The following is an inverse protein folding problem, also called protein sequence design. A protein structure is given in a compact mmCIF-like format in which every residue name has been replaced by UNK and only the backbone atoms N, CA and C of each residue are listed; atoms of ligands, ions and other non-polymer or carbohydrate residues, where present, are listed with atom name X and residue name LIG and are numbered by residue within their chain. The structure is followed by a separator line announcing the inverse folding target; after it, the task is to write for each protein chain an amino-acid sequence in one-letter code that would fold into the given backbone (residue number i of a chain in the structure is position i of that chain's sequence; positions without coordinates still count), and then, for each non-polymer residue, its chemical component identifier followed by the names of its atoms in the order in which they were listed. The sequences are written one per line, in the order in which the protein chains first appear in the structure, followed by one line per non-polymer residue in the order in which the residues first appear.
data_IF_210646005676
#
_entry.id   IF_210646005676
#
_cell.length_a   1.000
_cell.length_b   1.000
_cell.length_c   1.000
_cell.angle_alpha   90.00
_cell.angle_beta   90.00
_cell.angle_gamma   90.00
#
_symmetry.space_group_name_H-M   'P 1'
#
loop_
_entity.id
_entity.type
_entity.pdbx_description
1 polymer ?
#
# COMPACT_ATOMS: atom_id res chain seq x y z
N UNK A 1 35.94 1.31 18.40
CA UNK A 1 35.25 0.26 17.24
C UNK A 1 34.33 0.24 17.52
N UNK A 2 33.28 0.42 16.42
CA UNK A 2 31.83 1.09 15.87
C UNK A 2 30.85 -0.15 16.33
N UNK A 3 30.73 -0.47 17.38
CA UNK A 3 29.49 -1.84 17.70
C UNK A 3 28.21 -1.50 17.00
N UNK A 4 28.90 -2.61 15.82
CA UNK A 4 27.27 -2.95 14.69
C UNK A 4 26.29 -3.29 15.47
N UNK A 5 25.03 -2.45 14.95
CA UNK A 5 23.96 -2.55 15.84
C UNK A 5 23.64 -4.03 15.46
N UNK A 6 23.35 -5.02 16.30
CA UNK A 6 22.50 -5.95 16.25
C UNK A 6 21.32 -6.36 15.88
N UNK A 7 20.40 -7.39 14.53
CA UNK A 7 19.59 -7.84 14.49
C UNK A 7 18.41 -7.31 15.76
N UNK A 8 19.07 -7.59 17.29
CA UNK A 8 18.67 -7.24 18.49
C UNK A 8 17.90 -6.25 18.86
N UNK A 9 18.63 -5.04 18.80
CA UNK A 9 18.17 -3.88 18.82
C UNK A 9 16.76 -3.45 18.20
N UNK A 10 16.85 -4.00 17.44
CA UNK A 10 15.19 -3.72 16.32
C UNK A 10 14.52 -3.94 17.11
N UNK A 11 14.33 -5.09 17.68
CA UNK A 11 13.52 -5.55 18.53
C UNK A 11 13.72 -5.20 20.45
N UNK A 12 13.91 -4.09 20.16
CA UNK A 12 13.27 -3.66 21.83
C UNK A 12 11.75 -3.06 21.70
N UNK A 13 11.48 -3.78 23.25
CA UNK A 13 9.99 -3.65 23.17
C UNK A 13 9.09 -2.26 22.85
N UNK A 14 9.87 -1.31 22.64
CA UNK A 14 9.27 0.12 22.40
C UNK A 14 8.93 0.57 20.66
N UNK A 15 10.22 -0.60 19.93
CA UNK A 15 10.36 0.24 18.48
C UNK A 15 9.31 -1.83 17.63
N UNK A 16 9.32 -2.78 18.35
CA UNK A 16 8.91 -4.19 17.86
C UNK A 16 7.20 -3.70 17.25
N UNK A 17 6.58 -2.66 17.94
CA UNK A 17 5.24 -2.87 17.28
C UNK A 17 5.36 -2.09 15.85
N UNK A 18 6.15 -0.65 15.86
CA UNK A 18 6.30 0.11 14.71
C UNK A 18 6.97 -0.68 13.74
N UNK A 19 7.87 -1.35 14.37
CA UNK A 19 8.55 -2.65 12.97
C UNK A 19 7.43 -4.01 11.93
N UNK A 20 6.73 -4.00 13.38
CA UNK A 20 6.20 -4.88 12.95
C UNK A 20 5.21 -4.78 12.16
N UNK A 21 3.72 -3.32 12.15
CA UNK A 21 3.25 -2.59 11.48
C UNK A 21 3.75 -2.02 10.02
N UNK A 22 5.13 -1.59 10.29
CA UNK A 22 5.96 -1.68 9.16
C UNK A 22 6.00 -2.93 8.08
N UNK A 23 6.23 -3.85 8.41
CA UNK A 23 6.30 -5.04 7.82
C UNK A 23 4.87 -5.23 7.44
N UNK A 24 4.01 -5.29 8.00
CA UNK A 24 2.49 -5.94 7.37
C UNK A 24 2.26 -4.57 6.44
N UNK A 25 2.75 -3.59 6.29
CA UNK A 25 2.61 -2.34 5.60
C UNK A 25 3.26 -2.39 4.19
N UNK A 26 4.22 -2.78 4.55
CA UNK A 26 5.46 -3.23 3.20
C UNK A 26 4.66 -4.43 2.81
N UNK A 27 4.96 -5.46 3.10
CA UNK A 27 3.80 -6.62 2.55
C UNK A 27 2.77 -6.98 2.11
N UNK A 28 1.80 -6.07 2.40
CA UNK A 28 0.71 -5.62 1.95
C UNK A 28 0.44 -4.82 0.88
N UNK A 29 1.49 -3.33 1.12
CA UNK A 29 1.61 -2.79 -0.39
C UNK A 29 2.23 -3.42 -1.58
N UNK A 30 3.53 -4.12 -0.99
CA UNK A 30 4.04 -4.63 -2.64
C UNK A 30 3.00 -5.81 -2.53
N UNK A 31 2.24 -6.80 -1.90
CA UNK A 31 1.46 -7.83 -2.57
C UNK A 31 0.29 -7.16 -3.34
N UNK A 32 -0.20 -5.94 -2.87
CA UNK A 32 -1.43 -5.32 -4.01
C UNK A 32 -0.76 -4.76 -5.05
N UNK A 33 0.48 -3.67 -5.27
CA UNK A 33 0.83 -3.36 -5.79
C UNK A 33 1.23 -4.43 -7.38
N UNK A 34 1.69 -5.54 -6.97
CA UNK A 34 1.96 -6.94 -7.75
C UNK A 34 0.73 -7.39 -7.80
N UNK A 35 -0.40 -6.91 -7.30
CA UNK A 35 -1.49 -7.61 -7.27
C UNK A 35 -2.77 -6.76 -8.61
N UNK A 36 -2.42 -5.62 -8.29
CA UNK A 36 -3.14 -4.39 -9.38
C UNK A 36 -2.79 -4.61 -10.68
N UNK A 37 -1.84 -4.89 -10.88
CA UNK A 37 -1.21 -5.28 -12.28
C UNK A 37 -1.41 -6.58 -12.96
N UNK A 38 -1.35 -7.93 -12.13
CA UNK A 38 -1.82 -8.93 -12.79
C UNK A 38 -3.58 -8.71 -12.56
N UNK A 39 -4.48 -8.39 -11.80
CA UNK A 39 -5.40 -7.81 -11.80
C UNK A 39 -5.79 -7.18 -13.09
N UNK A 40 -5.53 -6.39 -13.41
CA UNK A 40 -5.58 -5.37 -14.62
C UNK A 40 -5.14 -6.02 -15.84
N UNK A 41 -4.33 -6.77 -16.42
CA UNK A 41 -4.29 -8.12 -17.28
C UNK A 41 -5.04 -8.44 -17.27
N UNK A 42 -5.85 -9.38 -16.11
CA UNK A 42 -6.77 -10.61 -16.33
C UNK A 42 -8.10 -9.60 -16.69
N UNK A 43 -8.62 -8.63 -16.14
CA UNK A 43 -9.88 -8.27 -16.48
C UNK A 43 -9.96 -7.17 -18.01
N UNK A 44 -8.85 -6.80 -18.68
CA UNK A 44 -8.52 -6.73 -19.85
C UNK A 44 -8.76 -7.68 -20.64
N UNK A 45 -7.75 -9.23 -20.47
CA UNK A 45 -8.71 -11.00 -21.13
C UNK A 45 -9.94 -11.30 -20.87
N UNK A 46 -10.65 -10.89 -19.19
CA UNK A 46 -11.88 -10.92 -19.37
C UNK A 46 -12.85 -10.95 -20.15
N UNK A 47 -13.46 -11.75 -20.78
CA UNK A 47 -14.64 -11.71 -21.68
C UNK A 47 -16.17 -11.63 -21.27
N UNK A 48 -15.44 -10.66 -19.77
CA UNK A 48 -17.20 -10.12 -19.32
C UNK A 48 -17.66 -8.93 -20.12
N UNK A 49 -19.20 -9.31 -20.41
CA UNK A 49 -19.68 -8.51 -21.59
C UNK A 49 -20.11 -6.95 -20.63
N UNK A 50 -19.44 -7.02 -19.27
CA UNK A 50 -19.83 -5.94 -18.15
C UNK A 50 -18.93 -4.37 -18.64
N UNK A 51 -17.64 -4.54 -19.18
CA UNK A 51 -16.75 -3.53 -19.46
C UNK A 51 -16.48 -3.19 -20.76
N UNK A 52 -17.48 -3.73 -21.72
CA UNK A 52 -17.24 -3.26 -22.39
C UNK A 52 -16.41 -3.60 -23.96
N UNK A 53 -15.89 -5.19 -24.05
CA UNK A 53 -15.97 -6.31 -24.93
C UNK A 53 -16.19 -6.75 -25.82
N UNK A 54 -17.06 -5.62 -27.18
CA UNK A 54 -17.61 -5.82 -28.40
C UNK A 54 -17.00 -7.20 -28.35
N UNK A 55 -17.35 -8.75 -28.28
CA UNK A 55 -17.10 -9.71 -28.63
C UNK A 55 -18.04 -10.67 -28.48
N UNK A 56 -18.51 -11.38 -29.38
CA UNK A 56 -20.05 -12.41 -30.35
C UNK A 56 -18.79 -13.46 -29.66
N UNK A 57 -19.50 -14.19 -28.75
CA UNK A 57 -20.12 -15.70 -28.39
C UNK A 57 -19.80 -16.47 -29.34
N UNK A 58 -18.75 -16.88 -29.77
CA UNK A 58 -18.56 -18.21 -30.44
C UNK A 58 -18.83 -19.70 -30.02
N UNK A 59 -19.79 -20.43 -30.31
CA UNK A 59 -20.25 -21.53 -29.43
C UNK A 59 -19.32 -22.68 -29.99
N UNK A 60 -18.08 -22.80 -30.47
CA UNK A 60 -17.09 -23.98 -31.07
C UNK A 60 -15.85 -23.05 -30.62
N UNK A 61 -15.39 -24.02 -28.91
CA UNK A 61 -13.89 -24.05 -28.72
C UNK A 61 -13.21 -25.45 -29.15
N UNK A 62 -12.49 -24.84 -30.81
CA UNK A 62 -11.50 -25.78 -31.01
C UNK A 62 -9.99 -24.73 -30.25
N UNK A 63 -9.61 -25.37 -29.30
CA UNK A 63 -8.45 -25.06 -28.72
C UNK A 63 -8.15 -24.39 -27.50
N UNK A 64 -7.86 -24.94 -26.44
CA UNK A 64 -8.26 -24.59 -24.67
C UNK A 64 -6.94 -23.88 -24.66
N UNK A 65 -6.11 -22.94 -25.31
CA UNK A 65 -4.88 -21.79 -24.99
C UNK A 65 -5.04 -21.11 -26.34
N UNK A 66 -6.52 -20.09 -26.51
CA UNK A 66 -7.04 -19.13 -27.07
C UNK A 66 -6.05 -18.04 -26.90
N UNK A 67 -4.87 -18.19 -26.70
CA UNK A 67 -4.14 -17.22 -26.78
C UNK A 67 -4.52 -15.31 -27.89
N UNK A 68 -5.56 -14.82 -27.38
CA UNK A 68 -6.12 -13.71 -27.66
C UNK A 68 -5.11 -12.60 -27.37
N UNK A 69 -4.98 -12.13 -28.68
CA UNK A 69 -3.75 -11.08 -28.94
C UNK A 69 -4.99 -9.79 -28.34
N UNK A 70 -3.74 -9.06 -27.14
CA UNK A 70 -4.28 -7.83 -26.71
C UNK A 70 -4.40 -6.91 -27.90
N UNK A 71 -6.05 -6.16 -27.93
CA UNK A 71 -5.67 -5.21 -28.78
C UNK A 71 -5.11 -3.84 -28.78
N UNK A 72 -4.83 -3.59 -29.78
CA UNK A 72 -4.38 -1.62 -29.84
C UNK A 72 -4.65 -0.83 -29.02
N UNK A 73 -5.91 -1.01 -28.23
CA UNK A 73 -6.56 -0.49 -27.25
C UNK A 73 -6.29 -1.07 -26.17
N UNK A 74 -6.36 -2.07 -25.80
CA UNK A 74 -5.43 -2.67 -24.50
C UNK A 74 -4.57 -2.57 -24.21
N UNK A 75 -3.49 -2.06 -25.09
CA UNK A 75 -1.82 -1.67 -25.08
C UNK A 75 -2.07 -0.29 -24.67
N UNK A 76 -2.68 0.45 -25.05
CA UNK A 76 -3.19 1.68 -24.73
C UNK A 76 -3.35 2.15 -23.58
N UNK A 77 -4.46 1.29 -23.47
CA UNK A 77 -5.06 1.57 -21.70
C UNK A 77 -3.84 1.47 -20.65
N UNK A 78 -3.05 0.02 -20.78
CA UNK A 78 -2.63 -0.48 -20.16
C UNK A 78 -1.02 0.02 -20.00
N UNK A 79 -1.01 1.10 -20.83
CA UNK A 79 0.33 1.79 -21.37
C UNK A 79 -0.23 3.55 -20.51
N UNK A 80 -1.36 3.61 -20.72
CA UNK A 80 -2.27 4.97 -20.01
C UNK A 80 -2.01 4.56 -18.41
N UNK A 81 -2.57 4.07 -17.44
CA UNK A 81 -2.07 3.33 -16.54
C UNK A 81 -0.90 3.07 -15.81
N UNK A 82 0.01 2.26 -16.26
CA UNK A 82 1.30 2.59 -16.07
C UNK A 82 2.26 4.33 -15.97
N UNK A 83 1.66 5.37 -17.08
CA UNK A 83 1.93 6.34 -16.76
C UNK A 83 1.59 7.43 -15.70
N UNK A 84 0.01 6.87 -15.08
CA UNK A 84 -0.49 7.33 -13.55
C UNK A 84 0.64 7.05 -12.94
N UNK A 85 1.71 6.13 -12.13
CA UNK A 85 2.67 6.26 -11.81
C UNK A 85 3.03 7.64 -11.58
N UNK A 86 4.05 8.65 -12.23
CA UNK A 86 4.71 9.44 -12.22
C UNK A 86 3.61 10.67 -11.57
N UNK A 87 2.18 10.98 -12.04
CA UNK A 87 1.77 12.19 -11.39
C UNK A 87 1.21 11.83 -10.57
N UNK A 88 1.07 10.49 -10.06
CA UNK A 88 0.81 9.86 -8.36
C UNK A 88 1.70 10.19 -7.70
N UNK A 89 3.47 10.27 -7.94
CA UNK A 89 4.03 10.06 -6.75
C UNK A 89 4.29 11.79 -6.80
N UNK A 90 4.23 12.30 -7.56
CA UNK A 90 4.02 13.68 -7.39
C UNK A 90 2.57 14.43 -6.60
N UNK A 91 2.13 13.89 -6.67
CA UNK A 91 0.63 14.02 -5.53
C UNK A 91 1.46 13.67 -4.62
N UNK A 92 1.70 12.05 -4.61
CA UNK A 92 2.24 11.89 -2.89
C UNK A 92 2.84 12.72 -2.36
N UNK A 93 3.78 12.93 -2.85
CA UNK A 93 5.23 13.78 -2.53
C UNK A 93 4.33 14.90 -1.91
N UNK A 94 3.58 16.17 -2.66
CA UNK A 94 3.34 17.15 -2.32
C UNK A 94 2.05 16.78 -1.14
N UNK A 95 1.25 15.85 -1.17
CA UNK A 95 0.67 15.47 -0.16
C UNK A 95 1.34 15.07 1.69
N UNK A 96 2.77 14.15 1.48
CA UNK A 96 3.46 13.98 2.30
C UNK A 96 3.87 15.65 2.85
N UNK A 97 4.46 15.91 2.71
CA UNK A 97 4.86 17.58 2.80
C UNK A 97 3.61 18.00 3.54
N UNK A 98 2.68 18.29 2.85
CA UNK A 98 1.50 19.12 3.39
C UNK A 98 0.13 18.63 4.52
N UNK A 99 -0.06 17.19 4.25
CA UNK A 99 -0.65 16.38 5.51
C UNK A 99 0.05 15.44 6.35
N UNK A 100 1.09 15.42 6.03
CA UNK A 100 1.74 14.41 6.98
C UNK A 100 2.01 13.22 6.34
N UNK A 101 3.03 12.74 6.82
CA UNK A 101 3.60 11.18 6.50
C UNK A 101 2.29 9.76 6.65
N UNK A 102 2.49 9.92 7.97
CA UNK A 102 1.28 8.92 8.15
C UNK A 102 -0.11 8.94 8.14
N UNK A 103 -0.64 9.72 7.77
CA UNK A 103 -2.40 10.60 7.16
C UNK A 103 -2.28 10.18 5.41
N UNK A 104 -1.33 10.49 5.22
CA UNK A 104 -1.13 10.25 3.50
C UNK A 104 -1.04 9.25 3.49
N UNK A 105 0.10 8.23 3.76
CA UNK A 105 -0.01 6.63 4.26
C UNK A 105 -1.68 5.84 4.26
N UNK A 106 -2.00 6.36 5.06
CA UNK A 106 -3.24 5.55 5.32
C UNK A 106 -4.32 6.18 4.90
N UNK A 107 -4.31 7.31 4.34
CA UNK A 107 -5.38 7.73 3.15
C UNK A 107 -5.34 7.09 1.77
N UNK A 108 -4.34 7.01 1.36
CA UNK A 108 -3.75 6.28 0.35
C UNK A 108 -3.94 4.63 0.09
N UNK A 109 -3.87 3.95 1.19
CA UNK A 109 -4.21 2.72 1.64
C UNK A 109 -6.06 2.38 1.40
N UNK A 110 -6.83 3.27 2.47
CA UNK A 110 -7.61 3.15 2.08
C UNK A 110 -9.00 3.67 0.85
N UNK A 111 -8.01 4.90 -0.17
CA UNK A 111 -8.42 4.91 -1.70
C UNK A 111 -8.86 4.25 -2.45
N UNK A 112 -7.20 3.26 -2.34
CA UNK A 112 -6.71 2.00 -2.70
C UNK A 112 -7.90 1.05 -2.55
N UNK A 113 -8.58 0.60 -1.24
CA UNK A 113 -9.64 -0.42 -0.56
C UNK A 113 -10.91 0.25 -1.52
N UNK A 114 -11.43 0.99 -1.42
CA UNK A 114 -12.67 2.05 -1.93
C UNK A 114 -12.52 1.36 -3.58
N UNK A 115 -11.30 1.90 -4.26
CA UNK A 115 -11.01 2.15 -5.91
C UNK A 115 -11.08 0.62 -5.89
N UNK A 116 -10.45 -0.36 -5.89
CA UNK A 116 -10.87 -1.51 -5.84
C UNK A 116 -11.78 -2.18 -5.33
N UNK A 117 -12.67 -1.74 -4.94
CA UNK A 117 -14.00 -1.97 -4.29
C UNK A 117 -14.91 -1.79 -5.71
N UNK A 118 -15.06 -0.43 -5.99
CA UNK A 118 -15.25 -0.05 -7.40
C UNK A 118 -15.18 -0.57 -8.59
N UNK A 119 -13.89 -1.10 -8.58
CA UNK A 119 -13.82 -1.90 -9.88
C UNK A 119 -14.79 -3.49 -10.12
N UNK A 120 -15.11 -3.68 -8.67
CA UNK A 120 -15.88 -5.03 -8.84
C UNK A 120 -17.67 -4.62 -9.27
N UNK A 121 -17.82 -3.30 -9.48
CA UNK A 121 -18.90 -3.03 -10.22
C UNK A 121 -19.16 -3.10 -11.62
N UNK A 122 -19.61 -3.39 -12.22
CA UNK A 122 -19.64 -3.36 -14.10
C UNK A 122 -20.08 -1.68 -14.40
N UNK A 123 -19.00 -1.38 -15.22
CA UNK A 123 -18.81 0.52 -15.51
C UNK A 123 -18.07 -0.48 -16.85
N UNK A 124 -18.54 0.98 -18.00
CA UNK A 124 -17.90 1.61 -18.95
C UNK A 124 -16.23 0.93 -19.03
N UNK A 125 -15.36 0.57 -20.15
CA UNK A 125 -14.03 0.01 -20.36
C UNK A 125 -13.60 1.61 -20.05
N UNK A 126 -14.06 2.76 -19.98
CA UNK A 126 -13.01 4.07 -19.70
C UNK A 126 -13.34 4.32 -18.23
N UNK A 127 -14.69 3.83 -17.56
CA UNK A 127 -14.59 4.23 -16.02
C UNK A 127 -13.52 2.86 -15.31
N UNK A 128 -13.25 1.79 -16.08
CA UNK A 128 -12.17 0.67 -15.42
C UNK A 128 -10.88 1.23 -15.54
N UNK A 129 -10.96 1.79 -17.06
CA UNK A 129 -9.73 2.66 -17.11
C UNK A 129 -9.06 3.32 -15.87
N UNK A 130 -10.03 4.53 -15.75
CA UNK A 130 -9.60 5.28 -14.75
C UNK A 130 -9.32 4.87 -13.50
N UNK A 131 -10.67 4.35 -12.46
CA UNK A 131 -10.41 3.14 -11.50
C UNK A 131 -8.67 2.97 -11.80
N UNK A 132 -8.82 1.72 -12.78
CA UNK A 132 -7.45 1.32 -12.48
C UNK A 132 -5.97 1.98 -12.29
N UNK A 133 -6.26 3.60 -13.25
CA UNK A 133 -5.04 4.64 -13.02
C UNK A 133 -5.22 4.83 -11.49
N UNK A 134 -6.01 5.30 -11.28
CA UNK A 134 -6.52 5.91 -9.59
C UNK A 134 -5.68 5.21 -8.92
N UNK A 135 -6.23 3.82 -8.64
CA UNK A 135 -5.75 2.73 -8.40
C UNK A 135 -3.95 2.39 -8.34
N UNK A 136 -3.69 2.45 -9.52
CA UNK A 136 -2.30 2.48 -9.56
C UNK A 136 -1.15 3.30 -8.92
N UNK A 137 -1.97 4.89 -9.23
CA UNK A 137 -1.09 5.75 -8.51
C UNK A 137 -1.32 5.90 -7.43
N UNK A 138 -2.43 5.48 -6.44
CA UNK A 138 -2.22 5.34 -5.29
C UNK A 138 -1.99 4.43 -4.29
N UNK A 139 -1.35 3.41 -4.66
CA UNK A 139 -0.56 2.14 -4.33
C UNK A 139 0.69 2.08 -4.59
N UNK A 140 1.55 3.01 -5.87
CA UNK A 140 2.76 3.75 -6.12
C UNK A 140 2.92 4.80 -5.27
N UNK A 141 1.65 5.88 -4.85
CA UNK A 141 2.18 6.64 -4.04
C UNK A 141 2.33 5.98 -2.06
N UNK A 142 1.44 4.97 -1.90
CA UNK A 142 1.64 4.46 -0.75
C UNK A 142 3.27 3.56 -0.47
N UNK A 143 3.57 3.26 -1.57
CA UNK A 143 4.58 2.53 -1.27
C UNK A 143 6.26 3.94 -1.38
N UNK A 144 6.14 4.85 -2.06
CA UNK A 144 6.64 5.85 -2.06
C UNK A 144 6.50 6.46 -0.66
N UNK A 145 5.96 6.55 0.05
CA UNK A 145 5.03 7.17 1.52
C UNK A 145 6.00 6.13 2.76
N UNK A 146 5.69 4.94 2.11
CA UNK A 146 6.46 4.02 3.40
C UNK A 146 7.88 4.30 3.22
N UNK A 147 8.51 4.30 1.79
CA UNK A 147 10.25 4.43 1.90
C UNK A 147 10.43 5.76 2.39
N UNK A 148 10.05 6.57 2.39
CA UNK A 148 9.85 7.94 2.72
C UNK A 148 10.16 7.65 4.35
N UNK A 149 9.07 7.05 4.77
CA UNK A 149 8.19 6.96 6.33
C UNK A 149 9.99 6.19 7.10
N UNK A 150 10.06 4.97 6.33
CA UNK A 150 10.95 3.79 7.18
C UNK A 150 11.80 4.39 7.81
N UNK A 151 12.90 5.42 7.20
CA UNK A 151 14.12 6.09 7.17
C UNK A 151 14.20 7.12 8.42
N UNK A 152 12.94 7.53 8.21
CA UNK A 152 12.85 8.71 9.84
C UNK A 152 11.89 8.02 11.07
N UNK A 153 11.89 6.87 10.75
CA UNK A 153 11.83 6.62 12.11
C UNK A 153 12.27 5.99 13.39
N UNK A 154 13.74 5.16 12.29
CA UNK A 154 14.71 4.36 12.57
C UNK A 154 16.14 5.52 12.64
N UNK A 155 16.43 5.26 13.75
CA UNK A 155 17.75 6.04 13.97
C UNK A 155 19.03 5.58 12.89
N UNK A 156 19.99 6.35 12.98
CA UNK A 156 20.92 6.58 11.65
C UNK A 156 21.77 5.72 12.08
N UNK A 157 21.83 4.53 13.00
CA UNK A 157 22.45 3.71 13.24
C UNK A 157 22.01 2.36 12.89
N UNK A 158 20.67 2.25 12.78
CA UNK A 158 19.84 1.36 12.68
C UNK A 158 18.40 1.25 10.93
N UNK A 159 18.81 2.26 10.75
CA UNK A 159 18.23 2.77 9.49
C UNK A 159 18.06 1.85 8.56
N UNK A 160 19.97 1.40 7.93
CA UNK A 160 19.84 0.48 7.01
C UNK A 160 19.25 -1.08 7.13
N UNK A 161 19.32 -1.18 8.31
CA UNK A 161 18.84 -2.68 9.08
C UNK A 161 17.29 -2.78 8.88
N UNK A 162 16.28 -1.62 9.27
CA UNK A 162 15.34 -1.71 9.07
C UNK A 162 15.03 -1.23 7.59
N UNK A 163 15.28 -0.89 7.13
CA UNK A 163 14.79 -0.45 5.54
C UNK A 163 15.07 -1.76 4.68
N UNK A 164 16.32 -2.41 4.94
CA UNK A 164 16.90 -3.71 4.59
C UNK A 164 15.36 -4.93 4.70
N UNK A 165 15.07 -5.07 6.15
CA UNK A 165 14.09 -6.19 6.40
C UNK A 165 12.67 -5.77 6.31
N UNK A 166 12.54 -4.43 6.07
CA UNK A 166 10.89 -4.54 5.64
C UNK A 166 11.28 -4.46 3.98
N UNK A 167 11.87 -4.32 2.97
CA UNK A 167 12.09 -4.48 2.05
C UNK A 167 11.61 -6.17 1.67
N UNK A 168 13.01 -6.68 2.05
CA UNK A 168 12.67 -8.35 2.21
C UNK A 168 11.19 -8.88 2.85
N UNK A 169 10.71 -8.01 3.41
CA UNK A 169 8.94 -8.65 3.26
C UNK A 169 7.88 -8.06 2.52
N UNK A 170 8.39 -7.10 1.93
CA UNK A 170 7.88 -6.71 0.45
C UNK A 170 7.96 -7.52 -0.74
N UNK A 171 9.53 -7.84 -1.34
CA UNK A 171 9.92 -8.84 -1.43
C UNK A 171 9.21 -10.30 -1.43
N UNK A 172 8.68 -10.71 0.10
CA UNK A 172 7.81 -12.26 0.10
C UNK A 172 6.82 -11.37 -0.31
N UNK A 173 6.06 -10.83 -0.23
CA UNK A 173 4.24 -10.24 -0.68
C UNK A 173 4.57 -10.29 -2.44
N UNK A 174 5.22 -9.22 -2.91
CA UNK A 174 5.50 -9.73 -3.99
C UNK A 174 5.58 -11.06 -4.79
N UNK A 175 6.42 -12.05 -4.15
CA UNK A 175 6.90 -13.40 -4.67
C UNK A 175 5.54 -13.94 -4.04
N UNK A 176 4.40 -14.19 -3.45
CA UNK A 176 3.30 -14.93 -3.35
C UNK A 176 2.21 -14.20 -4.25
N UNK A 177 2.26 -12.62 -4.28
CA UNK A 177 0.92 -12.46 -5.87
C UNK A 177 0.58 -13.26 -6.61
N UNK A 178 1.36 -13.59 -7.29
CA UNK A 178 1.31 -14.23 -8.69
C UNK A 178 0.92 -15.61 -8.13
N UNK A 179 1.24 -16.44 -7.14
CA UNK A 179 0.83 -17.79 -6.79
C UNK A 179 -0.42 -17.23 -6.17
N UNK A 180 -1.18 -16.61 -5.28
CA UNK A 180 -2.28 -16.14 -5.09
C UNK A 180 -3.37 -15.49 -6.14
N UNK A 181 -3.00 -14.84 -7.25
CA UNK A 181 -3.43 -14.78 -8.21
C UNK A 181 -3.75 -15.51 -9.39
N UNK A 182 -3.13 -16.45 -9.67
CA UNK A 182 -2.97 -17.63 -10.56
C UNK A 182 -4.74 -18.90 -9.65
N UNK A 183 -4.86 -18.65 -8.94
CA UNK A 183 -5.39 -19.45 -7.85
C UNK A 183 -6.70 -18.94 -7.87
N UNK A 184 -7.26 -17.57 -7.56
CA UNK A 184 -8.42 -17.19 -7.10
C UNK A 184 -9.20 -16.46 -8.76
N UNK A 185 -7.85 -15.90 -9.53
CA UNK A 185 -8.40 -15.97 -10.43
C UNK A 185 -9.26 -16.76 -11.74
N UNK A 186 -8.73 -18.08 -11.28
CA UNK A 186 -9.70 -19.36 -11.92
C UNK A 186 -10.84 -19.42 -11.07
N UNK A 187 -10.87 -19.29 -10.17
CA UNK A 187 -12.25 -19.62 -8.66
C UNK A 187 -12.89 -18.33 -9.50
N UNK A 188 -12.91 -17.42 -9.04
CA UNK A 188 -13.37 -16.23 -9.46
C UNK A 188 -12.77 -14.94 -9.20
N UNK A 189 -12.98 -14.06 -9.84
CA UNK A 189 -12.21 -12.64 -10.04
C UNK A 189 -12.94 -12.04 -9.20
N UNK A 190 -14.14 -11.64 -9.17
CA UNK A 190 -14.38 -11.24 -7.36
C UNK A 190 -13.67 -11.67 -6.31
N UNK A 191 -13.55 -12.97 -5.71
CA UNK A 191 -12.78 -13.10 -4.92
C UNK A 191 -11.20 -12.40 -4.85
N UNK A 192 -10.85 -12.88 -6.03
CA UNK A 192 -9.13 -11.92 -6.21
C UNK A 192 -9.36 -10.38 -5.30
N UNK A 193 -10.34 -9.36 -5.98
CA UNK A 193 -10.65 -8.49 -5.82
C UNK A 193 -10.78 -7.93 -4.59
N UNK A 194 -11.67 -8.49 -3.45
CA UNK A 194 -12.33 -8.29 -2.20
C UNK A 194 -10.87 -9.13 -1.28
N UNK A 195 -10.17 -9.93 -1.30
CA UNK A 195 -8.86 -10.52 -0.58
C UNK A 195 -7.95 -9.11 -0.95
N UNK A 196 -7.55 -8.91 -2.25
CA UNK A 196 -6.94 -7.79 -2.07
C UNK A 196 -7.41 -6.21 -1.59
N UNK A 197 -8.57 -6.00 -1.57
CA UNK A 197 -9.01 -4.94 -0.65
C UNK A 197 -8.94 -5.38 0.58
N UNK A 198 -9.16 -6.40 1.28
CA UNK A 198 -9.07 -6.91 2.58
C UNK A 198 -7.99 -6.90 3.40
N UNK A 199 -6.39 -7.07 2.47
CA UNK A 199 -5.76 -6.94 2.95
C UNK A 199 -5.11 -5.41 2.76
N UNK A 200 -5.44 -4.52 2.19
CA UNK A 200 -5.40 -3.22 2.08
C UNK A 200 -6.54 -2.56 3.19
N UNK A 201 -7.19 -3.02 3.45
CA UNK A 201 -7.96 -2.61 4.68
C UNK A 201 -7.20 -2.51 5.90
N UNK A 202 -7.01 -3.95 6.62
CA UNK A 202 -5.34 -4.54 7.49
C UNK A 202 -4.96 -3.09 7.31
N UNK A 203 -3.68 -2.86 6.23
CA UNK A 203 -2.41 -2.26 5.98
C UNK A 203 -2.74 -0.22 6.62
N UNK A 204 -4.19 -0.19 5.93
CA UNK A 204 -4.20 0.75 6.30
C UNK A 204 -5.04 1.30 7.90
N UNK A 205 -5.87 0.17 8.58
CA UNK A 205 -5.61 0.08 10.18
C UNK A 205 -4.15 0.23 10.67
N UNK A 206 -3.38 -0.61 10.08
CA UNK A 206 -2.09 -0.65 10.39
C UNK A 206 -0.93 0.75 10.59
N UNK A 207 -1.75 1.22 9.65
CA UNK A 207 -1.27 2.78 9.15
C UNK A 207 -1.60 3.69 10.03
N UNK A 208 -3.39 3.84 10.62
CA UNK A 208 -3.69 4.62 11.56
C UNK A 208 -3.09 4.20 13.03
N UNK A 209 -3.25 2.98 13.23
CA UNK A 209 -1.95 2.50 14.78
C UNK A 209 -0.77 2.99 15.03
N UNK A 210 0.23 3.24 13.70
CA UNK A 210 1.53 3.81 13.88
C UNK A 210 1.48 5.12 15.10
N UNK A 211 1.88 4.83 16.32
CA UNK A 211 1.95 5.83 17.32
C UNK A 211 2.70 6.85 17.00
N UNK A 212 3.71 6.89 16.11
CA UNK A 212 4.69 8.36 15.39
C UNK A 212 4.31 8.90 14.50
N UNK A 213 4.20 10.23 14.57
CA UNK A 213 3.74 10.93 13.66
C UNK A 213 5.25 11.64 13.22
N UNK A 214 5.55 11.44 12.24
CA UNK A 214 6.85 12.21 11.84
C UNK A 214 7.45 13.53 11.41
N UNK A 215 5.90 14.30 11.47
CA UNK A 215 5.57 15.72 11.27
C UNK A 215 6.14 16.41 12.26
N UNK A 216 7.23 17.06 11.95
CA UNK A 216 7.87 18.53 12.36
C UNK A 216 9.18 17.99 13.58
N UNK A 217 9.13 16.49 13.23
CA UNK A 217 10.66 16.22 13.83
C UNK A 217 11.92 16.64 13.05
N UNK A 218 12.64 17.77 13.03
CA UNK A 218 13.67 17.70 12.47
C UNK A 218 15.00 17.09 13.39
N UNK A 219 14.87 16.19 12.03
CA UNK A 219 16.50 15.24 12.82
C UNK A 219 17.30 15.88 13.57
N UNK A 220 17.22 16.34 14.88
CA UNK A 220 18.34 16.51 16.08
C UNK A 220 19.66 15.11 15.58
N UNK A 221 20.47 16.05 15.33
CA UNK A 221 21.90 14.83 15.17
C UNK A 221 21.64 14.68 17.12
N UNK A 222 21.55 13.24 17.20
CA UNK A 222 22.14 12.54 18.28
C UNK A 222 22.95 11.40 18.49
N UNK A 223 24.05 11.94 17.64
CA UNK A 223 25.47 11.58 18.44
C UNK A 223 25.21 12.40 19.55
N UNK A 224 24.91 11.06 20.81
CA UNK A 224 25.12 11.40 22.14
C UNK A 224 23.65 11.79 22.73
N UNK A 225 23.10 11.47 23.45
CA UNK A 225 22.12 11.05 24.39
C UNK A 225 20.27 10.79 23.46
N UNK A 226 19.78 9.51 24.05
CA UNK A 226 18.77 8.95 23.77
C UNK A 226 17.71 9.97 24.90
N UNK A 227 16.61 10.85 24.36
CA UNK A 227 15.60 10.74 25.15
C UNK A 227 15.01 9.82 25.72
N UNK A 228 14.59 9.64 27.11
CA UNK A 228 14.15 9.12 27.53
C UNK A 228 12.39 8.63 27.54
N UNK A 229 12.05 9.04 26.08
CA UNK A 229 10.77 9.02 26.30
C UNK A 229 10.11 7.52 27.16
N UNK A 230 9.55 7.97 28.03
CA UNK A 230 8.58 6.62 28.95
C UNK A 230 7.53 6.32 28.67
N UNK A 231 7.23 5.23 28.15
CA UNK A 231 5.57 4.54 27.64
C UNK A 231 4.76 5.39 28.42
N UNK A 232 4.92 6.05 29.90
CA UNK A 232 4.23 6.56 30.63
C UNK A 232 3.71 7.69 30.27
N UNK A 233 4.49 7.88 29.47
CA UNK A 233 3.76 9.76 28.96
C UNK A 233 3.50 9.77 27.59
N UNK A 234 3.17 8.95 27.35
CA UNK A 234 1.96 8.65 25.95
C UNK A 234 0.59 8.27 26.67
N UNK A 235 0.18 7.81 27.37
CA UNK A 235 -0.53 7.05 28.26
C UNK A 235 -1.41 8.26 28.70
N UNK A 236 -0.36 9.19 29.45
CA UNK A 236 -0.95 10.57 30.64
C UNK A 236 -1.24 11.74 29.57
N UNK A 237 0.10 12.02 28.31
CA UNK A 237 -0.59 12.98 27.32
C UNK A 237 -2.06 12.77 26.16
N UNK A 238 -1.90 11.39 26.28
CA UNK A 238 -3.09 11.14 25.84
C UNK A 238 -5.15 11.13 26.62
N UNK A 239 -4.49 10.94 27.72
CA UNK A 239 -5.61 11.15 29.14
C UNK A 239 -5.82 12.68 29.41
N UNK A 240 -4.45 13.49 29.12
CA UNK A 240 -4.52 14.72 29.25
C UNK A 240 -5.56 15.34 28.24
N UNK A 241 -5.36 15.37 27.35
CA UNK A 241 -6.18 15.76 25.93
C UNK A 241 -7.21 15.03 26.01
N UNK A 242 -7.63 14.12 26.20
CA UNK A 242 -9.34 14.09 26.85
C UNK A 242 -9.46 14.38 27.56
N UNK A 243 -9.27 14.57 28.80
CA UNK A 243 -9.57 15.09 30.03
C UNK A 243 -9.88 17.26 29.59
N UNK A 244 -8.78 17.48 29.16
CA UNK A 244 -8.65 19.08 28.76
C UNK A 244 -10.18 19.36 27.71
N UNK A 245 -10.21 18.40 26.80
CA UNK A 245 -11.31 18.15 25.77
C UNK A 245 -12.77 18.35 26.75
N UNK A 246 -13.16 17.39 27.77
CA UNK A 246 -14.55 17.28 28.12
C UNK A 246 -14.30 18.49 29.30
N UNK A 247 -13.54 18.82 30.21
CA UNK A 247 -13.45 20.42 30.65
C UNK A 247 -14.09 21.56 30.03
N UNK A 248 -13.72 21.65 28.84
CA UNK A 248 -14.12 22.77 27.54
C UNK A 248 -15.61 22.64 26.81
N UNK A 249 -16.12 21.36 27.56
CA UNK A 249 -17.54 21.37 26.67
C UNK A 249 -18.77 21.28 27.50
N UNK A 250 -18.52 21.86 28.95
CA UNK A 250 -19.48 21.87 29.99
C UNK A 250 -19.20 23.12 30.77
#
# INVERSE_FOLDING_TARGET
SVKRGRFGDLLMRRLRLTTLLMWTIWFVTSFSYNGIVLLTTAMFESPDGCHGSEVKFNPNPTCFLECKSLTKKDYIDLTWTTFAEFPGLFITAFLLNKIGRKYTMAVELLVFTVVVMLVNICMPREGLTFFLFVARAVISGAFQGAYVYTPEIYPTSVRAIGLGTCSGMARVGAIITPFVAQVLLKQSTYAAISLYGSFCLIAALAAFFLPIETRGYDMKDSGSEVPKVTVRDVTSRTRLKWATKFVQNT
#
